data_IF_187491223052
#
_entry.id   IF_187491223052
#
_cell.length_a   1.000
_cell.length_b   1.000
_cell.length_c   1.000
_cell.angle_alpha   90.00
_cell.angle_beta   90.00
_cell.angle_gamma   90.00
#
_symmetry.space_group_name_H-M   'P 1'
#
loop_
_entity.id
_entity.type
_entity.pdbx_description
1 polymer ?
#
# COMPACT_ATOMS: atom_id res chain seq x y z
N UNK A 1 2.51 7.49 15.48
CA UNK A 1 1.15 7.81 14.70
C UNK A 1 -0.08 6.74 14.08
N UNK A 2 -0.84 6.77 14.57
CA UNK A 2 -1.72 5.30 14.77
C UNK A 2 -1.41 4.21 13.64
N UNK A 3 -1.41 4.38 12.79
CA UNK A 3 -0.87 3.55 11.78
C UNK A 3 0.55 3.65 11.35
N UNK A 4 1.92 3.48 12.01
CA UNK A 4 2.66 2.94 11.48
C UNK A 4 2.18 2.01 10.23
N UNK A 5 3.19 1.87 9.04
CA UNK A 5 3.14 0.58 8.43
C UNK A 5 4.16 -0.36 8.24
N UNK A 6 5.52 0.09 9.59
CA UNK A 6 6.48 -0.76 9.77
C UNK A 6 5.86 -1.92 10.51
N UNK A 7 4.88 -2.27 10.89
CA UNK A 7 4.42 -3.24 11.79
C UNK A 7 3.87 -4.06 10.67
N UNK A 8 3.49 -3.83 10.08
CA UNK A 8 2.32 -4.62 8.21
C UNK A 8 3.51 -5.23 7.86
N UNK A 9 4.53 -4.00 7.43
CA UNK A 9 5.86 -4.71 6.59
C UNK A 9 7.08 -5.59 7.08
N UNK A 10 6.84 -6.14 8.92
CA UNK A 10 7.18 -6.77 9.12
C UNK A 10 6.86 -8.37 8.85
N UNK A 11 5.66 -8.11 8.70
CA UNK A 11 4.87 -9.32 8.14
C UNK A 11 5.84 -9.70 6.58
N UNK A 12 5.51 -8.95 6.00
CA UNK A 12 6.34 -9.20 4.55
C UNK A 12 8.33 -10.02 4.48
N UNK A 13 8.49 -9.72 6.13
CA UNK A 13 9.90 -10.14 6.16
C UNK A 13 9.86 -11.67 7.05
N UNK A 14 8.51 -11.57 7.88
CA UNK A 14 8.50 -12.87 8.25
C UNK A 14 8.19 -14.37 7.30
N UNK A 15 7.48 -13.57 6.20
CA UNK A 15 6.83 -14.73 5.07
C UNK A 15 8.14 -14.59 3.98
N UNK A 16 9.29 -13.69 3.82
CA UNK A 16 10.34 -14.18 3.26
C UNK A 16 11.09 -15.02 3.95
N UNK A 17 11.31 -15.12 5.15
CA UNK A 17 11.62 -16.01 6.05
C UNK A 17 11.20 -17.32 5.89
N UNK A 18 10.38 -17.65 6.02
CA UNK A 18 9.54 -18.79 6.20
C UNK A 18 9.62 -19.51 4.76
N UNK A 19 9.37 -18.75 3.50
CA UNK A 19 9.97 -19.30 2.03
C UNK A 19 11.31 -19.20 2.11
N UNK A 20 11.85 -18.85 2.44
CA UNK A 20 13.36 -19.28 2.43
C UNK A 20 13.69 -20.64 3.57
N UNK A 21 13.40 -20.47 4.42
CA UNK A 21 13.91 -21.74 5.80
C UNK A 21 12.55 -23.12 5.53
N UNK A 22 11.00 -22.94 5.26
CA UNK A 22 10.21 -23.63 5.30
C UNK A 22 9.98 -23.83 6.56
N UNK A 23 10.49 -23.12 7.83
CA UNK A 23 10.13 -23.14 9.12
C UNK A 23 8.88 -22.91 9.76
N UNK A 24 7.89 -23.67 9.87
CA UNK A 24 6.64 -23.67 10.43
C UNK A 24 6.80 -23.56 11.92
N UNK A 25 7.57 -23.51 12.49
CA UNK A 25 7.65 -23.29 13.59
C UNK A 25 7.82 -21.98 14.04
N UNK A 26 8.86 -21.18 13.40
CA UNK A 26 9.01 -20.12 13.12
C UNK A 26 7.70 -19.00 12.73
N UNK A 27 7.11 -20.21 12.12
CA UNK A 27 5.48 -19.13 11.42
C UNK A 27 4.38 -19.19 12.62
N UNK A 28 4.33 -20.34 13.37
CA UNK A 28 3.50 -20.38 14.67
C UNK A 28 4.04 -19.00 15.82
N UNK A 29 5.24 -19.30 15.67
CA UNK A 29 5.79 -18.20 16.79
C UNK A 29 5.49 -16.63 16.41
N UNK A 30 4.92 -16.53 15.49
CA UNK A 30 4.97 -15.00 14.91
C UNK A 30 3.52 -14.76 14.74
N UNK A 31 3.17 -15.50 14.42
CA UNK A 31 1.20 -15.55 14.34
C UNK A 31 0.18 -15.06 14.78
N UNK A 32 0.49 -15.21 16.14
CA UNK A 32 -0.32 -14.48 17.24
C UNK A 32 -0.14 -13.12 17.23
N UNK A 33 0.67 -13.01 17.25
CA UNK A 33 1.80 -11.40 17.53
C UNK A 33 0.76 -10.83 16.00
N UNK A 34 1.46 -10.79 15.38
CA UNK A 34 0.81 -10.68 13.66
C UNK A 34 -0.89 -10.37 13.63
N UNK A 35 -1.65 -11.34 14.50
CA UNK A 35 -3.24 -11.44 14.33
C UNK A 35 -3.61 -10.51 15.06
N UNK A 36 -2.64 -10.14 16.14
CA UNK A 36 -3.07 -8.71 17.45
C UNK A 36 -3.08 -7.87 16.97
N UNK A 37 -1.72 -7.94 16.01
CA UNK A 37 -1.40 -6.46 15.07
C UNK A 37 -2.96 -5.90 14.41
N UNK A 38 -3.11 -6.94 13.61
CA UNK A 38 -4.22 -6.94 12.43
C UNK A 38 -5.34 -6.48 12.97
N UNK A 39 -5.91 -7.39 14.35
CA UNK A 39 -7.31 -6.91 14.65
C UNK A 39 -7.01 -5.20 15.86
N UNK A 40 -6.10 -4.92 16.35
CA UNK A 40 -6.14 -3.73 16.38
C UNK A 40 -6.04 -2.85 15.55
N UNK A 41 -5.19 -2.84 14.63
CA UNK A 41 -5.52 -1.89 13.26
C UNK A 41 -6.79 -2.19 12.65
N UNK A 42 -7.97 -3.08 12.57
CA UNK A 42 -9.46 -2.99 12.13
C UNK A 42 -9.90 -2.27 13.17
N UNK A 43 -9.62 -2.25 14.32
CA UNK A 43 -10.32 -1.54 15.32
C UNK A 43 -10.13 -0.08 15.61
N UNK A 44 -9.02 0.49 15.36
CA UNK A 44 -8.12 1.82 15.85
C UNK A 44 -8.31 2.55 14.07
N UNK A 45 -8.56 2.09 13.12
CA UNK A 45 -7.94 2.87 11.85
C UNK A 45 -8.95 2.54 10.34
N UNK A 46 -9.68 1.43 10.62
CA UNK A 46 -10.22 0.72 9.06
C UNK A 46 -11.66 1.10 9.05
N UNK A 47 -12.02 2.48 8.07
CA UNK A 47 -13.30 3.07 7.99
C UNK A 47 -14.27 2.15 7.12
N UNK A 48 -15.19 1.61 7.96
CA UNK A 48 -16.19 0.14 7.28
C UNK A 48 -16.75 1.05 6.15
N UNK A 49 -17.30 2.41 5.92
CA UNK A 49 -17.64 2.88 5.23
C UNK A 49 -16.91 3.10 3.63
N UNK A 50 -16.05 3.26 3.45
CA UNK A 50 -14.93 3.03 2.65
C UNK A 50 -14.65 1.86 2.12
N UNK A 51 -14.57 0.93 3.32
CA UNK A 51 -13.50 0.12 3.46
C UNK A 51 -12.06 -0.33 3.09
N UNK A 52 -11.57 0.75 4.01
CA UNK A 52 -10.11 1.39 3.30
C UNK A 52 -9.55 1.93 4.75
N UNK A 53 -8.25 1.43 4.99
CA UNK A 53 -7.64 1.35 6.29
C UNK A 53 -6.87 3.66 6.29
N UNK A 54 -7.42 4.32 7.01
CA UNK A 54 -7.39 5.81 7.64
C UNK A 54 -5.56 5.85 8.08
N UNK A 55 -4.92 6.76 7.30
CA UNK A 55 -3.36 7.22 8.27
C UNK A 55 -2.63 7.85 7.01
N UNK A 56 -1.40 8.18 7.33
CA UNK A 56 -0.48 8.44 6.01
C UNK A 56 0.36 8.02 5.45
N UNK A 57 0.68 7.72 4.12
CA UNK A 57 1.34 7.31 2.90
C UNK A 57 2.48 6.65 3.76
N UNK A 58 2.56 4.94 3.12
CA UNK A 58 3.89 4.68 3.64
C UNK A 58 5.06 4.79 3.26
N UNK A 59 6.20 4.70 3.67
CA UNK A 59 7.29 4.86 3.58
C UNK A 59 7.95 6.51 2.96
N UNK A 60 7.04 7.24 3.76
CA UNK A 60 6.84 8.59 3.04
C UNK A 60 6.31 9.50 4.35
N UNK A 61 6.66 9.92 5.36
CA UNK A 61 6.63 9.86 6.44
C UNK A 61 6.75 11.53 6.71
N UNK A 62 7.77 12.06 5.73
CA UNK A 62 8.08 13.37 6.01
C UNK A 62 7.08 14.50 5.26
N UNK A 63 6.14 14.78 5.92
CA UNK A 63 4.79 15.37 5.85
C UNK A 63 4.72 16.71 4.86
N UNK A 64 6.09 17.72 5.16
CA UNK A 64 6.58 19.07 4.20
C UNK A 64 6.44 18.78 3.01
N UNK A 65 7.22 17.71 2.55
CA UNK A 65 7.43 16.75 1.14
C UNK A 65 6.20 16.11 0.63
N UNK A 66 5.79 15.63 1.35
CA UNK A 66 4.51 14.63 0.65
C UNK A 66 3.64 15.04 0.61
N UNK A 67 2.73 15.50 1.49
CA UNK A 67 1.52 16.66 1.74
C UNK A 67 1.50 18.32 1.26
N UNK A 68 0.66 18.67 0.60
CA UNK A 68 0.63 20.20 0.02
C UNK A 68 0.10 20.90 1.72
N UNK A 69 0.91 21.69 1.78
CA UNK A 69 1.43 23.02 3.00
C UNK A 69 0.08 23.43 3.87
N UNK A 70 -1.18 23.09 3.71
CA UNK A 70 -2.55 23.18 3.58
C UNK A 70 -3.30 21.97 4.70
N UNK A 71 -2.13 20.58 4.80
CA UNK A 71 -2.21 19.70 4.94
C UNK A 71 -1.84 19.24 6.49
N UNK A 72 -3.01 19.72 7.36
CA UNK A 72 -2.27 19.64 8.94
C UNK A 72 -2.52 18.19 9.52
N UNK A 73 -2.46 17.96 10.68
CA UNK A 73 -2.14 16.36 11.41
C UNK A 73 -3.75 15.56 10.99
N UNK A 74 -4.01 16.45 11.35
CA UNK A 74 -6.17 15.97 11.39
C UNK A 74 -6.30 15.32 10.03
N UNK A 75 -6.20 16.21 9.34
CA UNK A 75 -6.43 15.88 7.71
C UNK A 75 -5.95 14.63 7.26
N UNK A 76 -4.29 14.74 7.51
CA UNK A 76 -3.57 13.46 7.10
C UNK A 76 -3.80 12.21 7.80
N UNK A 77 -4.26 12.45 9.56
CA UNK A 77 -5.22 11.38 9.99
C UNK A 77 -6.08 10.57 9.69
N UNK A 78 -7.11 11.58 8.78
CA UNK A 78 -8.54 11.54 8.44
C UNK A 78 -8.30 11.08 7.04
N UNK A 79 -6.96 10.87 6.29
CA UNK A 79 -6.71 10.55 4.69
C UNK A 79 -6.84 9.10 4.80
N UNK A 80 -6.57 8.41 3.39
CA UNK A 80 -6.76 6.81 3.00
C UNK A 80 -5.11 7.19 2.24
N UNK A 81 -4.15 6.22 2.16
CA UNK A 81 -3.27 6.12 1.31
C UNK A 81 -3.65 4.86 0.54
N UNK A 82 -2.73 4.55 -0.71
CA UNK A 82 -2.87 3.67 -1.46
C UNK A 82 -1.82 2.86 -1.26
N UNK A 83 -0.08 2.76 -0.83
CA UNK A 83 0.55 2.29 -0.67
C UNK A 83 0.51 1.89 0.50
N UNK A 84 -0.10 2.74 1.80
CA UNK A 84 -0.69 1.84 2.70
C UNK A 84 -1.69 0.75 3.21
N UNK A 85 -2.54 1.04 2.28
CA UNK A 85 -3.54 0.39 1.98
C UNK A 85 -3.36 -1.19 1.46
N UNK A 86 -2.32 -1.51 0.34
CA UNK A 86 -1.93 -1.77 -0.86
C UNK A 86 -0.87 -3.17 0.00
N UNK A 87 -0.31 -2.31 0.98
CA UNK A 87 0.27 -3.01 2.35
C UNK A 87 -0.15 -4.06 3.44
N UNK A 88 -1.65 -3.30 3.82
CA UNK A 88 -2.93 -3.81 4.71
C UNK A 88 -3.45 -5.24 3.85
N UNK A 89 -3.72 -5.11 2.62
CA UNK A 89 -3.82 -5.74 1.71
C UNK A 89 -3.15 -7.37 1.72
N UNK A 90 -1.63 -7.16 1.61
CA UNK A 90 -0.54 -8.13 1.79
C UNK A 90 -0.62 -8.79 3.09
N UNK A 91 -1.15 -7.70 3.74
CA UNK A 91 -0.85 -8.51 5.66
C UNK A 91 -2.33 -9.38 5.71
N UNK A 92 -2.94 -9.29 5.56
CA UNK A 92 -3.97 -10.23 5.51
C UNK A 92 -4.25 -11.17 4.46
N UNK A 93 -3.56 -11.08 3.47
CA UNK A 93 -3.30 -12.28 2.46
C UNK A 93 -2.26 -13.31 3.26
N UNK A 94 -1.34 -12.96 4.02
CA UNK A 94 -0.09 -13.45 4.34
C UNK A 94 -1.25 -13.98 5.36
N UNK A 95 -1.75 -13.65 6.49
CA UNK A 95 -2.25 -14.42 7.58
C UNK A 95 -3.52 -15.36 7.25
N UNK A 96 -4.18 -15.07 6.63
CA UNK A 96 -4.95 -16.10 5.68
C UNK A 96 -3.92 -17.49 5.22
N UNK A 97 -2.57 -16.97 4.46
CA UNK A 97 -2.03 -18.00 3.70
C UNK A 97 -1.25 -18.82 5.06
N UNK A 98 -0.99 -18.11 5.76
CA UNK A 98 -0.21 -18.36 7.19
C UNK A 98 -0.91 -18.81 7.88
N UNK A 99 -1.90 -19.03 8.36
CA UNK A 99 -2.99 -19.76 9.09
C UNK A 99 -3.76 -20.96 8.67
N UNK A 100 -3.54 -21.16 6.82
CA UNK A 100 -3.75 -22.50 6.45
C UNK A 100 -2.36 -23.22 6.79
N UNK A 101 -1.43 -23.03 6.45
CA UNK A 101 -0.09 -23.65 6.54
C UNK A 101 0.05 -24.05 7.96
N UNK A 102 -0.23 -23.17 9.23
CA UNK A 102 -0.03 -23.79 10.52
C UNK A 102 -1.58 -24.12 10.90
N UNK A 103 -2.77 -24.56 10.18
CA UNK A 103 -3.78 -25.37 10.48
C UNK A 103 -4.71 -24.72 11.47
N UNK A 104 -4.83 -23.39 11.23
CA UNK A 104 -5.54 -22.14 12.26
C UNK A 104 -7.13 -22.48 11.96
N UNK A 105 -8.32 -21.92 12.52
CA UNK A 105 -9.53 -22.30 12.64
C UNK A 105 -10.26 -21.96 11.13
N UNK A 106 -11.00 -22.58 10.47
CA UNK A 106 -11.46 -22.04 8.91
C UNK A 106 -12.00 -20.64 8.66
N UNK A 107 -12.78 -20.40 10.01
CA UNK A 107 -13.97 -18.68 10.02
C UNK A 107 -12.48 -17.82 10.23
N UNK A 108 -11.48 -18.40 11.12
CA UNK A 108 -10.58 -17.12 10.76
C UNK A 108 -9.81 -16.89 9.88
N UNK A 109 -9.15 -17.67 9.27
CA UNK A 109 -8.55 -17.78 7.65
C UNK A 109 -9.58 -16.84 6.51
N UNK A 110 -11.23 -17.76 6.99
CA UNK A 110 -11.95 -16.70 6.13
C UNK A 110 -11.87 -14.82 6.33
N UNK A 111 -12.01 -14.72 7.63
CA UNK A 111 -12.08 -13.14 7.97
C UNK A 111 -10.61 -12.65 7.37
N UNK A 112 -9.64 -13.03 7.34
CA UNK A 112 -8.41 -12.82 6.95
C UNK A 112 -8.80 -12.72 5.17
N UNK A 113 -8.83 -13.40 4.73
CA UNK A 113 -9.40 -13.41 3.06
C UNK A 113 -10.55 -12.65 2.83
N UNK A 114 -11.33 -12.36 3.31
CA UNK A 114 -12.41 -11.65 2.79
C UNK A 114 -12.10 -9.68 3.15
N UNK A 115 -11.14 -9.64 4.21
CA UNK A 115 -10.27 -8.47 4.64
C UNK A 115 -9.65 -7.71 3.28
N UNK A 116 -8.30 -9.01 2.64
CA UNK A 116 -7.69 -8.86 1.76
C UNK A 116 -8.73 -8.20 0.51
N UNK A 117 -9.35 -9.36 0.47
CA UNK A 117 -10.37 -9.07 -0.86
C UNK A 117 -11.05 -7.71 -0.95
N UNK A 118 -11.68 -7.15 0.01
CA UNK A 118 -12.33 -5.70 0.60
C UNK A 118 -11.12 -4.93 0.23
N UNK A 119 -10.09 -5.47 0.73
CA UNK A 119 -9.20 -3.61 0.31
C UNK A 119 -8.73 -4.05 -1.30
N UNK A 120 -8.19 -4.91 -2.16
CA UNK A 120 -8.43 -5.18 -3.25
C UNK A 120 -9.34 -4.58 -4.00
N UNK A 121 -10.66 -4.80 -3.80
CA UNK A 121 -11.85 -4.41 -4.42
C UNK A 121 -11.68 -2.48 -3.93
N UNK A 122 -11.81 -2.13 -2.64
CA UNK A 122 -11.86 -0.80 -2.66
C UNK A 122 -10.68 -0.25 -2.78
N UNK A 123 -9.27 -0.52 -3.13
CA UNK A 123 -8.20 0.01 -3.64
C UNK A 123 -8.03 0.37 -5.06
N UNK A 124 -8.59 -0.38 -5.91
CA UNK A 124 -9.23 -0.21 -7.38
C UNK A 124 -10.19 0.87 -7.38
N UNK A 125 -10.93 0.88 -6.84
CA UNK A 125 -12.60 1.65 -7.01
C UNK A 125 -12.12 2.79 -6.33
N UNK A 126 -11.33 3.42 -5.12
CA UNK A 126 -10.58 4.90 -5.43
C UNK A 126 -9.89 5.26 -5.44
N UNK A 127 -8.69 4.65 -5.66
CA UNK A 127 -7.53 4.93 -6.31
C UNK A 127 -6.99 4.93 -7.41
N UNK A 128 -7.06 4.05 -8.50
CA UNK A 128 -7.11 4.08 -9.41
C UNK A 128 -7.75 5.31 -10.68
N UNK A 129 -6.83 5.81 -11.46
CA UNK A 129 -7.16 7.14 -12.27
C UNK A 129 -6.99 6.60 -13.81
N UNK A 130 -8.42 6.38 -14.32
CA UNK A 130 -8.42 6.03 -15.57
C UNK A 130 -7.61 6.65 -17.08
N UNK A 131 -7.85 7.70 -16.23
CA UNK A 131 -6.70 9.04 -17.10
C UNK A 131 -5.33 9.06 -17.12
N UNK A 132 -5.35 9.54 -15.68
CA UNK A 132 -3.44 9.17 -15.71
C UNK A 132 -3.04 7.47 -15.47
N UNK A 133 -4.13 6.29 -15.95
CA UNK A 133 -3.78 4.93 -16.04
C UNK A 133 -2.59 4.62 -14.65
N UNK A 134 -2.54 5.14 -13.38
CA UNK A 134 -2.03 4.67 -12.69
C UNK A 134 -2.89 4.59 -11.16
N UNK A 135 -2.83 4.42 -10.10
CA UNK A 135 -2.79 4.64 -8.90
C UNK A 135 -2.52 6.13 -8.13
N UNK A 136 -3.37 6.79 -7.68
CA UNK A 136 -3.09 7.93 -7.13
C UNK A 136 -2.72 7.58 -5.46
N UNK A 137 -1.83 8.78 -5.15
CA UNK A 137 -1.21 8.56 -4.18
C UNK A 137 -2.36 8.76 -2.91
N UNK A 138 -3.18 9.02 -2.36
CA UNK A 138 -4.08 9.35 -1.03
C UNK A 138 -5.38 10.12 -1.42
N UNK A 139 -6.65 9.57 -0.93
CA UNK A 139 -8.00 10.42 -0.48
C UNK A 139 -7.73 11.15 0.97
N UNK A 140 -7.90 12.64 0.61
CA UNK A 140 -8.18 13.40 1.61
C UNK A 140 -9.62 13.79 1.53
N UNK A 141 -10.18 14.30 2.88
CA UNK A 141 -11.24 14.80 3.31
C UNK A 141 -11.63 16.09 2.66
N UNK A 142 -13.10 15.80 2.23
CA UNK A 142 -14.08 16.58 1.64
C UNK A 142 -15.16 17.11 2.31
N UNK A 143 -15.89 18.11 2.50
CA UNK A 143 -16.96 18.40 2.74
C UNK A 143 -18.21 17.44 2.46
N UNK A 144 -17.70 16.70 1.15
CA UNK A 144 -19.13 15.82 1.16
C UNK A 144 -18.37 14.30 0.96
N UNK A 145 -17.51 13.97 1.55
CA UNK A 145 -16.88 12.35 1.88
C UNK A 145 -15.14 12.70 1.45
N UNK A 146 -14.75 11.99 0.63
CA UNK A 146 -13.36 12.11 0.34
C UNK A 146 -13.23 12.27 -1.01
N UNK A 147 -11.86 13.07 -1.54
CA UNK A 147 -11.21 13.08 -3.12
C UNK A 147 -10.02 12.65 -3.27
N UNK A 148 -10.01 12.16 -4.42
CA UNK A 148 -8.72 11.49 -4.62
C UNK A 148 -7.24 12.51 -5.18
N UNK A 149 -6.06 12.46 -4.69
CA UNK A 149 -4.72 13.65 -5.20
C UNK A 149 -5.11 12.96 -6.58
N UNK A 150 -4.64 14.20 -7.37
CA UNK A 150 -4.07 14.03 -9.01
C UNK A 150 -2.27 13.45 -8.58
N UNK A 151 -1.64 13.48 -7.55
CA UNK A 151 -0.24 12.84 -7.03
C UNK A 151 -0.29 11.22 -7.56
N UNK A 152 0.84 11.12 -8.03
CA UNK A 152 0.86 9.75 -8.16
C UNK A 152 2.46 9.19 -7.69
N UNK A 153 2.21 8.15 -7.08
CA UNK A 153 3.90 7.63 -6.46
C UNK A 153 4.22 6.37 -6.52
N UNK A 154 5.45 6.17 -6.79
CA UNK A 154 6.31 5.18 -7.38
C UNK A 154 5.81 3.70 -6.79
N UNK A 155 6.33 3.92 -4.97
CA UNK A 155 6.01 2.92 -3.82
C UNK A 155 4.30 2.32 -4.09
N UNK A 156 3.33 2.99 -4.39
CA UNK A 156 2.40 2.94 -4.36
C UNK A 156 1.79 2.09 -5.28
N UNK A 157 2.15 2.59 -6.38
CA UNK A 157 1.85 2.08 -7.96
C UNK A 157 2.21 1.02 -7.93
N UNK A 158 3.96 0.68 -7.81
CA UNK A 158 4.48 -0.64 -8.08
C UNK A 158 3.89 -2.24 -7.03
N UNK A 159 4.09 -1.40 -5.67
CA UNK A 159 3.05 -2.44 -4.76
C UNK A 159 1.72 -2.75 -5.01
N UNK A 160 0.70 -1.72 -5.98
CA UNK A 160 -0.18 -2.42 -6.12
C UNK A 160 -0.21 -3.41 -7.54
N UNK A 161 0.86 -3.21 -8.52
CA UNK A 161 1.16 -4.24 -8.89
C UNK A 161 2.01 -5.30 -8.37
N UNK A 162 2.33 -5.83 -8.03
CA UNK A 162 3.45 -6.94 -7.21
C UNK A 162 2.73 -7.59 -6.10
N UNK A 163 1.68 -6.62 -5.66
CA UNK A 163 1.25 -7.39 -4.34
C UNK A 163 -0.69 -7.85 -5.32
N UNK A 164 -0.48 -8.01 -6.17
CA UNK A 164 -1.63 -8.80 -7.20
C UNK A 164 -3.19 -7.58 -6.80
N UNK A 165 -2.88 -6.22 -6.80
CA UNK A 165 -3.94 -5.33 -6.69
C UNK A 165 -4.89 -5.14 -7.80
N UNK A 166 -3.40 -4.45 -8.88
CA UNK A 166 -3.70 -4.34 -10.15
C UNK A 166 -4.02 -5.44 -11.06
N UNK A 167 -5.04 -5.06 -11.58
CA UNK A 167 -5.06 -6.50 -13.27
C UNK A 167 -3.98 -6.21 -14.15
N UNK A 168 -3.50 -7.41 -14.92
CA UNK A 168 -2.64 -7.13 -16.14
C UNK A 168 -2.42 -5.82 -16.53
N UNK A 169 -3.77 -5.56 -17.38
CA UNK A 169 -3.80 -4.40 -18.25
C UNK A 169 -3.84 -3.00 -16.84
N UNK A 170 -4.55 -3.10 -16.09
CA UNK A 170 -3.79 -1.64 -14.82
C UNK A 170 -2.52 -1.77 -15.15
N UNK A 171 -1.57 -2.71 -14.46
CA UNK A 171 0.12 -3.13 -14.79
C UNK A 171 1.06 -2.47 -15.83
N UNK A 172 0.07 -3.34 -17.21
CA UNK A 172 0.80 -2.70 -18.37
C UNK A 172 0.46 -1.18 -18.84
N UNK A 173 -0.50 -0.53 -18.38
CA UNK A 173 -1.02 1.14 -18.21
C UNK A 173 -0.55 1.53 -17.46
N UNK A 174 0.13 1.29 -15.88
CA UNK A 174 1.21 2.19 -15.17
C UNK A 174 2.56 2.01 -15.62
N UNK A 175 3.01 0.90 -15.86
CA UNK A 175 4.06 0.83 -16.17
C UNK A 175 4.10 1.85 -17.74
N UNK A 176 3.49 1.62 -18.55
CA UNK A 176 3.63 2.69 -19.38
C UNK A 176 3.73 4.34 -19.27
N UNK A 177 2.49 4.64 -18.50
CA UNK A 177 1.98 6.11 -18.12
C UNK A 177 2.80 6.74 -17.03
N UNK A 178 3.18 5.59 -16.31
CA UNK A 178 4.26 5.92 -15.22
C UNK A 178 5.32 7.71 -15.46
N UNK A 179 5.33 8.93 -14.25
CA UNK A 179 6.00 9.91 -14.99
C UNK A 179 7.45 9.05 -14.80
N UNK A 180 8.43 9.46 -15.46
CA UNK A 180 9.82 8.56 -15.17
C UNK A 180 10.56 10.25 -15.48
N UNK A 181 11.54 10.52 -14.62
CA UNK A 181 12.99 11.46 -15.18
C UNK A 181 13.62 10.65 -15.72
N UNK A 182 15.21 11.35 -15.97
CA UNK A 182 15.92 10.66 -17.19
C UNK A 182 16.90 9.38 -16.54
N UNK A 183 17.01 9.57 -14.79
CA UNK A 183 17.31 8.85 -14.09
C UNK A 183 16.65 7.73 -13.32
N UNK A 184 15.71 7.79 -13.13
CA UNK A 184 14.71 6.68 -12.49
C UNK A 184 13.43 7.43 -12.34
N UNK A 185 12.13 6.47 -11.84
CA UNK A 185 10.79 7.27 -11.31
C UNK A 185 10.73 7.75 -10.69
N UNK A 186 10.00 9.13 -10.97
CA UNK A 186 9.45 10.02 -9.50
C UNK A 186 9.04 9.62 -8.61
N UNK A 187 9.39 9.55 -7.14
CA UNK A 187 9.07 9.78 -5.92
C UNK A 187 7.46 10.07 -5.70
N UNK A 188 7.11 11.32 -5.57
CA UNK A 188 5.90 11.71 -6.41
C UNK A 188 5.69 12.60 -7.45
N UNK A 189 4.79 12.12 -8.19
CA UNK A 189 4.31 13.15 -9.11
C UNK A 189 2.76 13.79 -9.60
N UNK A 190 2.30 15.26 -9.38
CA UNK A 190 3.47 16.44 -9.98
C UNK A 190 4.10 17.06 -8.99
N UNK A 191 5.09 17.49 -8.80
CA UNK A 191 5.86 17.78 -7.91
C UNK A 191 5.00 19.11 -7.40
N UNK A 192 5.26 18.95 -6.03
CA UNK A 192 4.74 20.67 -5.54
C UNK A 192 5.93 21.72 -5.81
N UNK A 193 5.36 23.20 -6.55
CA UNK A 193 6.26 24.04 -6.76
C UNK A 193 6.81 24.41 -5.74
N UNK A 194 8.22 25.21 -6.01
CA UNK A 194 8.81 25.80 -4.77
C UNK A 194 9.24 24.80 -3.54
N UNK A 195 8.81 23.39 -3.55
CA UNK A 195 8.99 23.06 -2.12
C UNK A 195 10.49 22.07 -2.46
N UNK A 196 10.73 21.57 -1.45
CA UNK A 196 12.33 20.65 -1.65
C UNK A 196 12.52 19.61 -2.04
N UNK A 197 13.72 18.96 -2.72
CA UNK A 197 13.88 17.98 -3.49
C UNK A 197 13.44 16.56 -2.71
N UNK A 198 13.52 16.45 -1.74
CA UNK A 198 13.44 15.30 -0.83
C UNK A 198 12.40 13.91 -1.55
N UNK A 199 11.06 13.87 -0.83
CA UNK A 199 10.09 13.20 -1.06
C UNK A 199 9.61 14.10 -2.84
N UNK A 200 9.79 15.20 -2.68
CA UNK A 200 8.97 16.07 -3.71
C UNK A 200 9.61 15.32 -5.32
N UNK A 201 10.99 16.01 -5.45
CA UNK A 201 11.77 16.06 -6.71
C UNK A 201 12.42 14.72 -6.73
N UNK A 202 12.85 13.81 -5.83
CA UNK A 202 13.63 12.77 -6.14
C UNK A 202 12.99 11.70 -6.76
N UNK A 203 14.30 11.03 -6.92
CA UNK A 203 14.17 9.54 -7.08
C UNK A 203 15.05 8.37 -6.30
N UNK A 204 13.91 7.56 -5.37
CA UNK A 204 14.63 6.86 -4.49
C UNK A 204 14.98 5.54 -4.99
N UNK A 205 15.63 4.49 -5.56
CA UNK A 205 15.59 3.27 -5.58
C UNK A 205 15.20 2.50 -5.04
N UNK A 206 15.04 2.19 -3.43
CA UNK A 206 14.51 1.12 -2.88
C UNK A 206 12.73 1.48 -3.28
N UNK A 207 12.13 2.62 -3.32
CA UNK A 207 10.82 2.77 -3.27
C UNK A 207 10.02 2.58 -5.02
N UNK A 208 11.80 2.46 -6.11
CA UNK A 208 11.50 2.08 -7.41
C UNK A 208 11.21 0.49 -7.74
N UNK A 209 11.79 0.16 -6.78
CA UNK A 209 12.30 -1.35 -6.39
C UNK A 209 10.89 -1.94 -6.97
N UNK A 210 9.77 -2.29 -6.51
CA UNK A 210 8.27 -2.41 -6.69
C UNK A 210 8.10 -2.07 -7.77
N UNK A 211 7.71 -1.06 -8.48
CA UNK A 211 7.62 -0.80 -9.75
C UNK A 211 8.63 -1.41 -11.03
N UNK A 212 10.10 -1.37 -10.57
CA UNK A 212 11.18 -2.47 -11.38
C UNK A 212 10.54 -3.85 -11.50
N UNK A 213 10.03 -4.25 -10.67
CA UNK A 213 9.19 -5.82 -10.62
C UNK A 213 8.57 -5.66 -11.66
N UNK A 214 7.20 -4.87 -11.58
CA UNK A 214 5.48 -4.73 -12.11
C UNK A 214 6.45 -4.13 -12.98
N UNK A 215 7.68 -3.49 -14.04
CA UNK A 215 8.26 -3.18 -15.33
C UNK A 215 8.45 -4.98 -15.73
N UNK A 216 9.72 -5.70 -15.61
CA UNK A 216 9.83 -6.55 -15.74
C UNK A 216 8.79 -7.61 -15.87
N UNK A 217 7.96 -7.53 -15.11
CA UNK A 217 6.59 -8.70 -15.26
C UNK A 217 5.73 -7.74 -16.20
N UNK A 218 5.47 -6.98 -16.68
CA UNK A 218 4.96 -6.86 -17.91
C UNK A 218 5.64 -7.07 -18.81
N UNK A 219 7.13 -6.93 -19.19
CA UNK A 219 8.10 -6.99 -20.47
C UNK A 219 8.19 -8.74 -20.83
N UNK A 220 7.80 -9.42 -19.80
CA UNK A 220 7.83 -10.86 -19.47
C UNK A 220 6.56 -11.52 -20.28
N UNK A 221 5.36 -10.56 -20.19
CA UNK A 221 4.13 -11.11 -20.41
C UNK A 221 3.82 -10.86 -22.22
#
# INVERSE_FOLDING_TARGET
>A
WPISTDRVVWAMAAWEYYLYTGDKSWLESVYDGLKYTALKDIHVAFDANVGLFKGETCSMDWRTHTYPNWFINSVIADSFSSGTNALHKFFYQFLGTAGRIIQKPAEEIAMWEKYSGLLKENINKHFWDEKQGCYTCYLYPEYLGYRPTQRVGVMSNGLAAVLDIATTGQSIQMVENFPLYPYGAAVLYPSIPDDFSYHNKSVWPVWETPYMYAARDVKNT
#
